data_IF_785095534636
#
_entry.id   IF_785095534636
#
_cell.length_a   1.000
_cell.length_b   1.000
_cell.length_c   1.000
_cell.angle_alpha   90.00
_cell.angle_beta   90.00
_cell.angle_gamma   90.00
#
_symmetry.space_group_name_H-M   'P 1'
#
loop_
_entity.id
_entity.type
_entity.pdbx_description
1 polymer ?
#
# COMPACT_ATOMS: atom_id res chain seq x y z
N UNK A 1 -17.90 -9.81 16.32
CA UNK A 1 -16.20 -10.27 16.05
C UNK A 1 -15.70 -9.87 15.13
N UNK A 2 -16.19 -10.44 13.68
CA UNK A 2 -16.34 -9.82 12.39
C UNK A 2 -15.66 -8.50 12.48
N UNK A 3 -16.64 -7.44 12.56
CA UNK A 3 -16.14 -5.83 12.67
C UNK A 3 -14.67 -5.90 13.51
N UNK A 4 -14.68 -6.10 14.45
CA UNK A 4 -13.24 -5.95 15.27
C UNK A 4 -12.09 -6.12 14.64
N UNK A 5 -11.79 -7.65 13.81
CA UNK A 5 -11.15 -8.19 13.11
C UNK A 5 -10.88 -7.60 11.77
N UNK A 6 -12.10 -7.34 11.32
CA UNK A 6 -11.87 -6.46 9.81
C UNK A 6 -10.87 -4.85 10.28
N UNK A 7 -11.01 -4.43 11.55
CA UNK A 7 -10.74 -3.14 11.75
C UNK A 7 -9.46 -3.20 11.92
N UNK A 8 -8.71 -4.49 12.83
CA UNK A 8 -7.33 -5.07 13.38
C UNK A 8 -6.21 -4.78 12.01
N UNK A 9 -7.38 -5.68 10.95
CA UNK A 9 -6.81 -6.86 9.97
C UNK A 9 -6.18 -5.21 8.72
N UNK A 10 -7.12 -4.53 8.76
CA UNK A 10 -6.80 -2.87 7.79
C UNK A 10 -5.96 -2.40 8.61
N UNK A 11 -5.67 -2.29 9.69
CA UNK A 11 -4.71 -1.55 10.30
C UNK A 11 -3.24 -2.02 10.15
N UNK A 12 -3.27 -3.27 10.67
CA UNK A 12 -2.30 -4.33 10.28
C UNK A 12 -1.97 -4.03 8.96
N UNK A 13 -1.94 -4.16 7.58
CA UNK A 13 -2.07 -4.41 6.69
C UNK A 13 -1.46 -2.99 6.25
N UNK A 14 -1.84 -1.64 6.46
CA UNK A 14 -1.36 -0.51 6.45
C UNK A 14 -0.20 -0.06 7.48
N UNK A 15 -0.06 -0.69 7.99
CA UNK A 15 1.55 -0.99 9.19
C UNK A 15 0.86 -0.16 10.32
N UNK A 16 0.21 0.45 10.87
CA UNK A 16 -0.60 1.11 11.71
C UNK A 16 -0.06 -0.22 13.30
N UNK A 17 -0.09 -1.10 13.47
CA UNK A 17 0.04 -1.79 14.76
C UNK A 17 1.66 -2.47 15.01
N UNK A 18 2.10 -1.99 15.69
CA UNK A 18 3.19 -2.19 16.49
C UNK A 18 3.41 -3.69 17.09
N UNK A 19 4.65 -4.20 17.08
CA UNK A 19 4.40 -5.33 17.73
C UNK A 19 4.22 -5.36 19.16
N UNK A 20 3.11 -6.15 19.59
CA UNK A 20 2.50 -6.71 20.32
C UNK A 20 1.35 -6.00 20.63
N UNK A 21 0.93 -5.38 19.58
CA UNK A 21 -1.00 -4.78 19.22
C UNK A 21 -1.85 -5.95 19.87
N UNK A 22 -2.76 -5.99 20.53
CA UNK A 22 -3.46 -6.54 21.08
C UNK A 22 -4.69 -5.82 20.49
N UNK A 23 -5.98 -6.90 20.09
CA UNK A 23 -6.98 -6.24 19.33
C UNK A 23 -8.15 -7.00 20.40
N UNK A 24 -8.87 -6.28 21.84
CA UNK A 24 -10.17 -6.88 21.83
C UNK A 24 -11.26 -6.22 21.30
N UNK A 25 -12.26 -7.38 20.82
CA UNK A 25 -13.76 -6.96 20.71
C UNK A 25 -14.16 -6.92 22.01
N UNK A 26 -15.11 -5.27 21.85
CA UNK A 26 -16.54 -5.21 22.69
C UNK A 26 -17.82 -5.31 21.86
N UNK A 27 -19.08 -5.72 22.48
CA UNK A 27 -20.33 -5.67 21.64
C UNK A 27 -21.59 -5.25 22.78
N UNK A 28 -22.17 -4.97 21.97
CA UNK A 28 -23.60 -5.08 22.91
C UNK A 28 -24.82 -5.21 21.41
N UNK A 29 -26.44 -5.07 21.77
CA UNK A 29 -26.86 -5.42 20.98
C UNK A 29 -26.97 -4.68 19.74
N UNK A 30 -26.59 -3.55 19.76
CA UNK A 30 -26.92 -2.21 18.88
C UNK A 30 -25.62 -1.76 19.02
N UNK A 31 -24.84 -2.20 19.09
CA UNK A 31 -23.21 -1.25 19.53
C UNK A 31 -22.44 -2.00 19.09
N UNK A 32 -21.01 -1.81 18.44
CA UNK A 32 -20.35 -2.88 18.54
C UNK A 32 -18.75 -1.72 18.47
N UNK A 33 -18.01 -2.25 19.54
CA UNK A 33 -17.19 -1.46 19.64
C UNK A 33 -15.47 -2.30 19.90
N UNK A 34 -13.89 -1.92 19.86
CA UNK A 34 -13.35 -2.45 19.55
C UNK A 34 -11.95 -1.43 19.82
N UNK A 35 -11.34 -2.21 20.53
CA UNK A 35 -9.77 -1.58 21.56
C UNK A 35 -8.40 -1.97 21.03
N UNK A 36 -7.84 -1.67 20.42
CA UNK A 36 -6.17 -1.74 19.84
C UNK A 36 -5.44 -1.12 20.63
N UNK A 37 -4.22 -2.13 21.05
CA UNK A 37 -3.11 -1.27 21.65
C UNK A 37 -1.98 -1.03 20.82
N UNK A 38 -1.30 -0.30 21.22
CA UNK A 38 0.03 0.21 20.30
C UNK A 38 -0.20 0.26 18.87
N UNK A 39 -0.94 1.64 18.63
CA UNK A 39 -1.72 2.31 17.44
C UNK A 39 -0.85 3.58 16.77
N UNK A 40 0.18 3.28 16.04
CA UNK A 40 0.69 4.32 15.74
C UNK A 40 -0.07 5.29 14.97
N UNK A 41 0.68 6.86 15.43
CA UNK A 41 -0.53 8.08 15.02
C UNK A 41 0.12 8.41 13.29
N UNK A 42 0.77 7.68 12.78
CA UNK A 42 1.26 7.68 11.56
C UNK A 42 1.77 6.32 11.13
N UNK A 43 1.46 5.82 9.68
CA UNK A 43 2.24 4.44 9.31
C UNK A 43 3.33 4.80 8.87
N UNK A 44 4.17 4.40 8.99
CA UNK A 44 6.11 4.26 8.55
C UNK A 44 5.63 4.35 7.26
N UNK A 45 6.90 5.15 6.57
CA UNK A 45 7.14 5.63 5.04
C UNK A 45 7.44 4.12 4.51
N UNK A 46 7.06 3.63 3.28
CA UNK A 46 6.85 2.26 3.09
C UNK A 46 7.70 2.20 1.47
N UNK A 47 9.35 1.96 1.69
CA UNK A 47 9.92 1.99 0.54
C UNK A 47 9.44 0.84 -0.35
N UNK A 48 8.92 1.56 -1.68
CA UNK A 48 8.59 0.17 -2.57
C UNK A 48 9.18 0.18 -3.97
N UNK A 49 9.71 -0.84 -4.33
CA UNK A 49 9.84 -1.41 -5.76
C UNK A 49 9.09 -1.93 -6.77
N UNK A 50 8.96 -0.64 -7.58
CA UNK A 50 7.71 -1.27 -8.67
C UNK A 50 9.27 -1.34 -9.93
N UNK A 51 8.87 -2.68 -10.36
CA UNK A 51 9.30 -3.04 -11.66
C UNK A 51 8.69 -2.41 -12.91
N UNK A 52 9.23 -1.79 -13.87
CA UNK A 52 8.96 -1.16 -14.95
C UNK A 52 9.26 -2.39 -16.33
N UNK A 53 9.65 -2.00 -17.59
CA UNK A 53 10.07 -2.23 -18.63
C UNK A 53 11.83 -2.61 -18.70
N UNK A 54 12.56 -3.73 -19.57
CA UNK A 54 13.80 -3.50 -19.64
C UNK A 54 14.06 -2.32 -20.43
N UNK A 55 16.08 -2.35 -19.79
CA UNK A 55 16.37 -1.11 -20.37
C UNK A 55 16.20 -1.31 -22.01
N UNK A 56 16.13 -2.46 -22.56
CA UNK A 56 16.31 -2.45 -24.08
C UNK A 56 14.81 -1.72 -24.51
N UNK A 57 13.85 -1.76 -23.92
CA UNK A 57 12.36 -1.19 -24.16
C UNK A 57 12.56 -0.02 -24.00
N UNK A 58 12.75 0.16 -22.83
CA UNK A 58 12.43 1.42 -21.78
C UNK A 58 13.80 2.54 -22.23
N UNK A 59 14.76 2.31 -22.62
CA UNK A 59 15.43 3.01 -23.06
C UNK A 59 15.97 3.58 -24.42
N UNK A 60 16.15 4.61 -25.03
CA UNK A 60 16.32 4.55 -26.89
C UNK A 60 17.59 5.08 -27.17
N UNK A 61 17.62 4.57 -28.30
CA UNK A 61 19.71 4.59 -28.55
C UNK A 61 20.26 5.84 -28.54
N UNK A 62 19.22 7.26 -27.66
CA UNK A 62 20.19 8.82 -27.61
C UNK A 62 20.01 8.90 -25.71
N UNK A 63 19.57 7.60 -25.25
CA UNK A 63 19.55 7.72 -23.52
C UNK A 63 18.14 7.89 -23.23
N UNK A 64 17.34 8.56 -23.99
CA UNK A 64 15.63 8.77 -23.67
C UNK A 64 15.02 8.05 -23.06
N UNK A 65 14.09 8.14 -22.75
CA UNK A 65 12.61 7.61 -21.96
C UNK A 65 11.72 7.50 -23.47
N UNK A 66 11.47 6.19 -22.90
CA UNK A 66 11.17 5.45 -24.85
C UNK A 66 9.13 6.08 -24.63
N UNK A 67 8.71 5.87 -25.00
CA UNK A 67 6.87 5.91 -25.23
C UNK A 67 6.09 4.98 -24.18
N UNK A 68 7.03 3.69 -24.43
CA UNK A 68 6.47 2.48 -22.96
C UNK A 68 6.83 2.23 -21.88
N UNK A 69 8.37 3.46 -21.49
CA UNK A 69 8.35 3.27 -20.07
C UNK A 69 7.31 4.94 -19.86
N UNK A 70 7.31 5.94 -20.66
CA UNK A 70 6.56 6.99 -19.69
C UNK A 70 5.21 6.35 -20.00
N UNK A 71 4.36 5.76 -21.00
CA UNK A 71 3.53 4.94 -20.97
C UNK A 71 2.78 3.98 -19.29
N UNK A 72 3.78 2.87 -19.16
CA UNK A 72 4.08 2.16 -18.09
C UNK A 72 4.09 3.28 -17.04
N UNK A 73 4.80 4.03 -16.59
CA UNK A 73 5.05 5.30 -15.59
C UNK A 73 3.72 5.93 -15.21
N UNK A 74 3.24 6.30 -16.14
CA UNK A 74 1.89 7.35 -16.31
C UNK A 74 0.63 5.98 -15.84
N UNK A 75 0.80 5.03 -16.54
CA UNK A 75 -0.36 3.99 -15.56
C UNK A 75 -0.24 3.82 -14.42
N UNK A 76 1.11 3.94 -13.82
CA UNK A 76 1.17 3.25 -12.68
C UNK A 76 1.03 5.02 -10.96
N UNK A 77 1.22 6.10 -12.22
CA UNK A 77 1.11 7.37 -11.49
C UNK A 77 2.53 7.81 -10.96
N UNK A 78 3.30 6.89 -11.90
CA UNK A 78 5.33 7.23 -11.28
C UNK A 78 5.42 8.34 -12.66
N UNK A 79 6.16 9.72 -11.50
CA UNK A 79 6.58 10.86 -12.74
C UNK A 79 8.38 10.84 -12.09
N UNK A 80 8.74 10.04 -12.59
CA UNK A 80 10.53 10.50 -12.26
C UNK A 80 11.19 10.06 -13.94
N UNK A 81 12.37 10.94 -13.86
CA UNK A 81 13.09 10.62 -14.72
C UNK A 81 13.96 9.48 -15.05
N UNK A 82 14.58 9.30 -15.94
CA UNK A 82 15.27 7.93 -16.09
C UNK A 82 16.37 8.06 -15.64
N UNK A 83 16.64 8.96 -15.11
CA UNK A 83 18.03 9.10 -14.27
C UNK A 83 17.86 8.80 -12.65
N UNK A 84 16.58 8.21 -12.33
CA UNK A 84 16.02 8.54 -10.86
C UNK A 84 15.72 6.59 -10.92
N UNK A 85 15.32 6.08 -12.28
CA UNK A 85 15.54 4.93 -12.19
C UNK A 85 16.15 3.65 -12.25
N UNK A 86 16.27 2.77 -11.37
CA UNK A 86 17.61 1.73 -10.85
C UNK A 86 17.26 0.89 -12.11
N UNK A 87 18.68 -0.08 -12.43
CA UNK A 87 18.78 -0.95 -13.22
C UNK A 87 19.20 -2.24 -13.08
N UNK A 88 18.47 -3.43 -12.53
CA UNK A 88 18.65 -4.38 -11.98
C UNK A 88 18.88 -5.12 -12.92
N UNK A 89 19.66 -6.45 -12.98
CA UNK A 89 20.05 -7.54 -13.54
C UNK A 89 19.08 -8.45 -13.20
N UNK A 90 18.22 -9.33 -14.31
CA UNK A 90 17.39 -10.05 -13.62
C UNK A 90 18.17 -11.75 -14.32
N UNK A 91 19.04 -11.80 -14.28
CA UNK A 91 19.68 -13.08 -14.64
C UNK A 91 19.83 -12.77 -16.70
N UNK A 92 19.00 -12.47 -17.18
CA UNK A 92 19.34 -12.66 -18.28
C UNK A 92 18.51 -11.44 -19.35
N UNK A 93 18.40 -10.16 -18.71
CA UNK A 93 18.11 -8.91 -19.63
C UNK A 93 18.49 -7.91 -18.07
N UNK A 94 18.64 -6.95 -18.41
CA UNK A 94 18.69 -5.47 -17.78
C UNK A 94 17.09 -5.06 -17.17
N UNK A 95 16.68 -4.55 -16.03
CA UNK A 95 15.33 -4.43 -16.13
C UNK A 95 15.16 -2.97 -15.59
N UNK A 96 14.36 -2.14 -15.87
CA UNK A 96 14.32 -0.58 -15.12
C UNK A 96 13.26 -0.68 -13.87
N UNK A 97 14.02 -0.40 -12.51
CA UNK A 97 13.09 -0.47 -11.87
C UNK A 97 13.04 0.97 -11.00
N UNK A 98 11.91 1.22 -10.73
CA UNK A 98 11.10 2.72 -9.78
C UNK A 98 11.64 2.20 -8.31
N UNK A 99 12.47 2.90 -7.34
CA UNK A 99 12.54 2.67 -6.01
C UNK A 99 11.77 3.99 -5.50
N UNK A 100 10.47 3.91 -5.27
CA UNK A 100 10.12 5.36 -4.33
C UNK A 100 9.74 4.87 -3.28
N UNK A 101 9.40 5.51 -2.17
CA UNK A 101 8.87 5.94 -0.67
C UNK A 101 7.10 6.55 -0.88
N UNK A 102 6.64 5.81 -0.70
CA UNK A 102 5.51 6.07 -0.53
C UNK A 102 5.49 6.62 0.90
N UNK A 103 4.66 7.89 1.45
CA UNK A 103 4.61 8.43 2.47
C UNK A 103 4.09 7.80 3.45
N UNK A 104 4.26 7.42 4.82
CA UNK A 104 3.00 6.95 5.50
C UNK A 104 1.49 8.16 5.62
N UNK A 105 0.48 7.66 5.92
CA UNK A 105 -0.81 8.33 5.91
C UNK A 105 -1.47 8.06 7.48
N UNK A 106 -1.87 9.06 7.44
CA UNK A 106 -2.38 9.71 9.02
C UNK A 106 -3.44 8.82 9.61
N UNK A 107 -3.16 8.14 10.67
CA UNK A 107 -4.02 7.18 11.41
C UNK A 107 -5.56 7.92 11.39
N UNK A 108 -5.90 8.95 10.99
CA UNK A 108 -7.19 9.37 11.28
C UNK A 108 -7.94 9.07 9.92
N UNK A 109 -7.18 9.05 8.39
CA UNK A 109 -7.82 8.37 7.19
C UNK A 109 -7.25 7.39 7.32
N UNK A 110 -6.09 6.66 8.03
CA UNK A 110 -6.59 5.27 7.91
C UNK A 110 -7.25 4.51 8.91
N UNK A 111 -7.85 4.92 9.78
CA UNK A 111 -8.91 4.23 10.34
C UNK A 111 -10.04 4.40 9.99
N UNK A 112 -10.72 5.36 9.19
CA UNK A 112 -11.85 6.10 8.27
C UNK A 112 -12.07 4.79 7.30
N UNK A 113 -11.06 4.78 6.44
CA UNK A 113 -11.16 3.46 5.50
C UNK A 113 -11.20 2.26 5.81
N UNK A 114 -10.39 1.54 7.31
CA UNK A 114 -10.65 0.86 7.90
C UNK A 114 -11.96 0.37 8.66
N UNK A 115 -12.42 1.41 8.88
CA UNK A 115 -14.19 0.93 9.57
C UNK A 115 -14.71 1.07 8.73
N UNK A 116 -15.14 2.05 7.35
CA UNK A 116 -15.77 1.76 6.45
C UNK A 116 -15.94 0.19 5.59
N UNK A 117 -14.57 -0.23 5.44
CA UNK A 117 -14.68 -1.56 5.01
C UNK A 117 -14.77 -2.45 5.79
N UNK A 118 -14.43 -2.58 7.09
CA UNK A 118 -15.06 -3.38 8.08
C UNK A 118 -16.43 -3.39 8.24
N UNK A 119 -17.29 -2.39 8.30
CA UNK A 119 -18.26 -2.30 8.36
C UNK A 119 -19.47 -2.70 6.94
N UNK A 120 -18.51 -2.75 5.76
CA UNK A 120 -19.28 -3.49 4.06
C UNK A 120 -19.22 -5.00 4.29
N UNK A 121 -17.78 -4.97 5.10
CA UNK A 121 -17.51 -6.45 5.04
C UNK A 121 -18.36 -7.57 6.14
N UNK A 122 -19.05 -6.68 6.99
CA UNK A 122 -20.14 -7.59 7.80
C UNK A 122 -20.94 -8.34 7.07
N UNK A 123 -20.77 -9.61 7.39
CA UNK A 123 -21.75 -10.52 7.30
C UNK A 123 -23.31 -10.47 7.60
N UNK A 124 -24.09 -9.76 7.00
CA UNK A 124 -25.38 -9.04 7.28
C UNK A 124 -26.07 -10.30 6.10
N UNK A 125 -26.99 -10.62 6.47
CA UNK A 125 -28.02 -11.71 5.73
C UNK A 125 -28.62 -10.50 4.83
N UNK A 126 -28.87 -10.58 3.65
CA UNK A 126 -29.39 -9.70 2.72
C UNK A 126 -30.68 -10.60 2.91
N UNK A 127 -31.72 -9.78 3.71
CA UNK A 127 -33.12 -10.07 3.89
C UNK A 127 -34.07 -9.82 2.57
#
# INVERSE_FOLDING_TARGET
>A
QAFAQGVAQHLNQRGFLAEGSMTTAYGAPRRLAVHITNVLAKSPDEAFTQKLVPVRVGIAADGSATPALTKKMATLGITCDVADLKRVNDGKNEQLVFEGVRSGIELAEGLQQALDASIKSLPIPKV
#
